data_IF_567307977696
#
_entry.id   IF_567307977696
#
_cell.length_a   1.000
_cell.length_b   1.000
_cell.length_c   1.000
_cell.angle_alpha   90.00
_cell.angle_beta   90.00
_cell.angle_gamma   90.00
#
_symmetry.space_group_name_H-M   'P 1'
#
loop_
_entity.id
_entity.type
_entity.pdbx_description
1 polymer ?
#
# COMPACT_ATOMS: atom_id res chain seq x y z
N UNK A 1 -7.02 4.33 3.65
CA UNK A 1 -6.01 3.02 4.20
C UNK A 1 -4.68 2.83 3.54
N UNK A 2 -3.61 2.46 4.68
CA UNK A 2 -2.35 2.37 4.42
C UNK A 2 -2.45 1.04 5.37
N UNK A 3 -1.62 -0.02 4.21
CA UNK A 3 -1.43 -1.31 4.92
C UNK A 3 -0.68 -1.86 4.43
N UNK A 4 0.16 -2.67 5.63
CA UNK A 4 1.40 -3.69 5.39
C UNK A 4 1.27 -4.37 3.94
N UNK A 5 2.09 -4.47 2.75
CA UNK A 5 2.09 -5.71 2.30
C UNK A 5 2.45 -7.17 2.67
N UNK A 6 3.05 -7.12 3.48
CA UNK A 6 2.97 -8.81 4.09
C UNK A 6 2.29 -8.99 5.67
N UNK A 7 1.34 -8.73 4.81
CA UNK A 7 0.23 -8.57 6.49
C UNK A 7 0.27 -10.13 7.00
N UNK A 8 -0.22 -10.60 8.08
CA UNK A 8 0.38 -12.19 8.63
C UNK A 8 -1.17 -12.15 8.55
N UNK A 9 -1.22 -14.70 8.24
CA UNK A 9 -2.13 -14.68 7.83
C UNK A 9 -2.08 -15.33 6.33
N UNK A 10 -3.49 -15.18 6.14
CA UNK A 10 -3.60 -16.09 4.81
C UNK A 10 -3.64 -14.90 3.55
N UNK A 11 -4.15 -13.78 3.81
CA UNK A 11 -4.29 -12.72 2.82
C UNK A 11 -3.04 -11.94 2.77
N UNK A 12 -2.83 -11.56 1.96
CA UNK A 12 -1.77 -10.21 1.80
C UNK A 12 -2.42 -8.76 1.78
N UNK A 13 -1.55 -7.58 1.77
CA UNK A 13 -1.94 -6.50 1.46
C UNK A 13 -2.88 -6.31 0.56
N UNK A 14 -2.11 -6.91 -0.62
CA UNK A 14 -2.81 -6.62 -1.85
C UNK A 14 -4.58 -7.32 -1.71
N UNK A 15 -4.47 -8.53 -1.59
CA UNK A 15 -5.49 -8.86 -1.08
C UNK A 15 -6.67 -7.72 -0.97
N UNK A 16 -5.94 -7.17 0.33
CA UNK A 16 -6.71 -6.18 1.20
C UNK A 16 -7.16 -5.18 -0.04
N UNK A 17 -6.21 -4.65 -0.55
CA UNK A 17 -6.59 -3.49 -1.61
C UNK A 17 -7.75 -3.80 -2.76
N UNK A 18 -7.54 -5.16 -3.08
CA UNK A 18 -8.30 -5.79 -3.84
C UNK A 18 -9.89 -5.97 -4.03
N UNK A 19 -10.12 -6.05 -2.48
CA UNK A 19 -11.09 -6.39 -2.13
C UNK A 19 -11.80 -4.90 -1.15
N UNK A 20 -10.96 -3.79 -0.96
CA UNK A 20 -11.54 -2.68 -0.76
C UNK A 20 -11.77 -1.98 -1.93
N UNK A 21 -11.29 -2.10 -3.19
CA UNK A 21 -11.44 -1.25 -4.12
C UNK A 21 -13.00 -2.29 -4.05
N UNK A 22 -13.27 -2.96 -4.52
CA UNK A 22 -14.94 -3.77 -4.55
C UNK A 22 -15.71 -3.32 -3.77
N UNK A 23 -15.48 -3.00 -2.49
CA UNK A 23 -16.21 -3.10 -1.48
C UNK A 23 -16.74 -1.36 -1.69
N UNK A 24 -15.66 -0.20 -1.57
CA UNK A 24 -15.43 1.02 -1.73
C UNK A 24 -14.05 1.29 -3.02
N UNK A 25 -15.23 1.82 -4.21
CA UNK A 25 -14.41 2.16 -4.74
C UNK A 25 -13.38 3.72 -4.84
N UNK A 26 -14.31 4.44 -3.92
CA UNK A 26 -14.08 5.49 -3.51
C UNK A 26 -12.54 5.94 -2.34
N UNK A 27 -12.57 4.74 -1.84
CA UNK A 27 -11.66 4.34 -0.40
C UNK A 27 -10.09 4.90 -1.41
N UNK A 28 -9.33 6.01 -0.47
CA UNK A 28 -8.15 5.80 -0.68
C UNK A 28 -7.13 4.56 -0.17
N UNK A 29 -6.29 3.88 -1.06
CA UNK A 29 -5.59 2.59 -0.98
C UNK A 29 -4.16 2.95 -0.72
N UNK A 30 -3.45 2.86 -0.19
CA UNK A 30 -1.69 2.76 -0.37
C UNK A 30 -1.40 1.72 0.11
N UNK A 31 0.24 0.96 0.32
CA UNK A 31 0.49 -0.01 0.89
C UNK A 31 1.81 0.51 1.30
N UNK A 32 2.41 -0.16 2.04
CA UNK A 32 4.29 -0.11 2.83
C UNK A 32 4.65 -1.47 3.18
N UNK A 33 6.10 -1.28 2.81
CA UNK A 33 6.44 -2.92 2.34
C UNK A 33 8.45 -2.62 3.09
N UNK A 34 8.65 -3.60 3.54
CA UNK A 34 10.12 -3.96 3.39
C UNK A 34 10.68 -4.48 2.28
N UNK A 35 9.80 -5.00 1.31
CA UNK A 35 10.60 -6.20 0.15
C UNK A 35 11.48 -4.59 -0.63
N UNK A 36 12.44 -5.39 -1.71
CA UNK A 36 13.42 -4.73 -2.07
C UNK A 36 11.65 -4.53 -3.64
N UNK A 37 12.72 -3.69 -4.17
CA UNK A 37 12.70 -3.59 -5.66
C UNK A 37 12.80 -4.36 -6.33
N UNK A 38 11.68 -5.55 -7.50
CA UNK A 38 11.86 -6.24 -8.20
C UNK A 38 11.44 -7.62 -7.28
N UNK A 39 11.11 -7.76 -6.06
CA UNK A 39 10.05 -8.66 -5.68
C UNK A 39 8.83 -8.57 -6.22
N UNK A 40 8.92 -10.35 -6.51
CA UNK A 40 7.29 -10.31 -7.32
C UNK A 40 5.82 -9.84 -6.67
N UNK A 41 6.37 -10.21 -5.32
CA UNK A 41 4.39 -9.75 -4.22
C UNK A 41 4.76 -8.34 -4.37
N UNK A 42 5.78 -8.00 -4.68
CA UNK A 42 5.53 -5.93 -4.34
C UNK A 42 5.49 -5.55 -6.06
N UNK A 43 5.68 -5.88 -7.05
CA UNK A 43 5.46 -5.85 -7.86
C UNK A 43 3.60 -6.05 -8.45
N UNK A 44 2.81 -6.98 -7.81
CA UNK A 44 1.94 -7.20 -8.05
C UNK A 44 1.06 -5.93 -7.06
N UNK A 45 1.63 -5.07 -6.49
CA UNK A 45 0.78 -4.19 -6.21
C UNK A 45 0.55 -3.30 -7.07
N UNK A 46 0.91 -3.11 -8.37
CA UNK A 46 0.51 -2.56 -9.90
C UNK A 46 -0.14 -1.03 -9.39
N UNK A 47 -1.13 -0.80 -9.60
CA UNK A 47 -0.82 1.09 -9.67
C UNK A 47 -1.01 1.27 -8.29
N UNK A 48 -1.56 0.39 -7.13
CA UNK A 48 -1.46 1.00 -5.64
C UNK A 48 0.05 1.66 -4.97
N UNK A 49 -0.05 2.90 -4.80
CA UNK A 49 0.96 3.35 -4.18
C UNK A 49 1.66 2.65 -2.75
N UNK A 50 2.69 2.59 -3.16
CA UNK A 50 3.62 1.95 -2.29
C UNK A 50 4.77 2.71 -1.52
N UNK A 51 4.79 2.78 -0.31
CA UNK A 51 5.87 3.32 0.73
C UNK A 51 6.79 2.60 0.69
N UNK A 52 8.52 2.55 1.14
CA UNK A 52 9.08 1.49 1.59
C UNK A 52 9.60 1.96 2.63
N UNK A 53 9.75 0.84 3.66
CA UNK A 53 10.23 1.17 4.58
C UNK A 53 12.19 0.52 4.98
N UNK A 54 12.25 1.12 5.84
CA UNK A 54 12.30 1.70 6.77
C UNK A 54 11.68 3.64 5.75
N UNK A 55 11.19 3.98 7.01
CA UNK A 55 10.73 6.08 6.71
C UNK A 55 10.34 6.39 7.54
N UNK A 56 10.85 7.93 7.77
CA UNK A 56 10.52 8.71 8.58
C UNK A 56 9.18 9.36 8.81
N UNK A 57 9.11 10.20 9.93
CA UNK A 57 7.55 10.37 10.05
C UNK A 57 7.33 11.51 8.40
N UNK A 58 8.26 12.15 8.31
CA UNK A 58 7.67 12.97 7.51
C UNK A 58 7.90 12.82 5.96
N UNK A 59 8.25 11.58 5.65
CA UNK A 59 8.17 11.06 4.61
C UNK A 59 6.77 10.07 4.58
N UNK A 60 6.13 9.76 5.47
CA UNK A 60 5.03 9.13 5.72
C UNK A 60 3.84 10.08 5.25
N UNK A 61 4.37 11.61 6.30
CA UNK A 61 3.13 12.07 5.94
C UNK A 61 3.11 13.24 4.59
N UNK A 62 4.37 13.09 4.08
CA UNK A 62 4.20 13.72 2.85
C UNK A 62 3.16 12.41 1.91
N UNK A 63 3.42 11.30 1.97
CA UNK A 63 3.07 10.15 0.87
C UNK A 63 1.16 10.17 1.19
N UNK A 64 0.97 10.43 2.48
CA UNK A 64 -0.02 10.30 2.69
C UNK A 64 -0.78 11.74 2.45
N UNK A 65 -0.63 12.70 2.29
CA UNK A 65 -0.61 14.22 2.09
C UNK A 65 -1.06 14.11 -0.06
N UNK A 66 0.21 13.38 -0.56
CA UNK A 66 -0.16 13.40 -1.93
C UNK A 66 -1.24 12.20 -2.71
N UNK A 67 -2.08 11.24 -1.51
CA UNK A 67 -2.66 10.87 -1.84
C UNK A 67 -3.98 11.44 -1.24
N UNK A 68 -3.91 12.75 -0.87
CA UNK A 68 -5.25 13.34 -0.48
C UNK A 68 -5.48 14.61 -2.08
N UNK A 69 -5.07 14.44 -2.62
CA UNK A 69 -5.21 15.56 -3.47
C UNK A 69 -6.03 14.87 -5.06
N UNK A 70 -6.63 13.92 -4.95
CA UNK A 70 -7.57 13.42 -6.21
C UNK A 70 -8.70 13.18 -5.98
#
# INVERSE_FOLDING_TARGET
VLSDIGLPGEATGIDLMTELARRSPGLRRALMTSLPRGDGLRESAGTVPVLTKPFAFEELSAFLAQSEER
#
